data_IF_610581525412
#
_entry.id   IF_610581525412
#
_cell.length_a   1.000
_cell.length_b   1.000
_cell.length_c   1.000
_cell.angle_alpha   90.00
_cell.angle_beta   90.00
_cell.angle_gamma   90.00
#
_symmetry.space_group_name_H-M   'P 1'
#
loop_
_entity.id
_entity.type
_entity.pdbx_description
1 polymer ?
#
# COMPACT_ATOMS: atom_id res chain seq x y z
N UNK A 1 30.04 -27.55 34.70
CA UNK A 1 29.94 -26.22 35.35
C UNK A 1 29.34 -25.45 34.95
N UNK A 2 28.33 -24.75 35.17
CA UNK A 2 26.95 -24.44 34.91
C UNK A 2 26.55 -23.37 33.72
N UNK A 3 25.91 -23.74 33.17
CA UNK A 3 25.22 -22.72 32.42
C UNK A 3 24.47 -21.69 33.28
N UNK A 4 25.05 -20.47 33.02
CA UNK A 4 24.11 -19.35 33.33
C UNK A 4 23.73 -18.33 32.60
N UNK A 5 22.53 -18.42 31.84
CA UNK A 5 21.96 -17.85 31.04
C UNK A 5 21.30 -16.01 31.91
N UNK A 6 21.96 -15.31 31.84
CA UNK A 6 21.31 -14.24 31.90
C UNK A 6 20.59 -13.38 31.42
N UNK A 7 19.09 -13.99 31.69
CA UNK A 7 18.08 -13.29 31.16
C UNK A 7 18.23 -11.63 31.96
N UNK A 8 18.26 -10.57 30.94
CA UNK A 8 17.98 -9.67 30.99
C UNK A 8 16.54 -9.05 31.34
N UNK A 9 16.50 -8.97 32.45
CA UNK A 9 15.46 -8.80 33.33
C UNK A 9 14.69 -7.10 33.18
N UNK A 10 13.97 -6.86 32.23
CA UNK A 10 13.58 -5.48 32.27
C UNK A 10 12.87 -5.20 33.56
N UNK A 11 13.74 -3.87 33.67
CA UNK A 11 13.63 -3.16 35.33
C UNK A 11 12.15 -2.69 35.55
N UNK A 12 11.97 -3.04 36.43
CA UNK A 12 9.93 -2.77 36.65
C UNK A 12 9.90 -1.14 36.67
N UNK A 13 10.77 -0.42 36.87
CA UNK A 13 10.55 0.83 36.08
C UNK A 13 10.35 1.09 34.70
N UNK A 14 11.31 0.46 33.61
CA UNK A 14 10.77 0.65 32.56
C UNK A 14 9.43 -0.35 31.87
N UNK A 15 9.03 -1.36 32.60
CA UNK A 15 7.74 -1.63 32.21
C UNK A 15 6.86 -0.65 32.11
N UNK A 16 6.80 -0.04 33.96
CA UNK A 16 6.19 0.98 34.04
C UNK A 16 5.69 2.22 33.52
N UNK A 17 6.80 2.41 32.54
CA UNK A 17 6.83 3.80 31.89
C UNK A 17 6.31 3.29 30.74
N UNK A 18 6.78 1.86 29.89
CA UNK A 18 6.36 1.82 28.72
C UNK A 18 4.24 1.31 28.83
N UNK A 19 4.14 1.01 29.64
CA UNK A 19 2.64 0.54 30.36
C UNK A 19 1.72 2.49 29.82
N UNK A 20 2.95 3.14 30.66
CA UNK A 20 2.14 4.04 30.81
C UNK A 20 1.97 5.10 29.37
N UNK A 21 3.31 4.84 28.48
CA UNK A 21 2.73 5.48 27.30
C UNK A 21 2.22 4.56 26.52
N UNK A 22 2.03 3.41 26.25
CA UNK A 22 0.48 2.24 25.78
C UNK A 22 -0.50 3.47 26.31
N UNK A 23 -0.78 3.59 27.80
CA UNK A 23 -1.96 4.30 27.67
C UNK A 23 -2.35 5.36 27.48
N UNK A 24 -1.17 6.51 27.71
CA UNK A 24 -1.46 7.57 26.64
C UNK A 24 -1.68 8.05 25.56
N UNK A 25 -1.22 6.91 24.71
CA UNK A 25 -1.62 7.12 23.27
C UNK A 25 -2.97 5.80 23.12
N UNK A 26 -3.42 5.24 23.83
CA UNK A 26 -4.96 4.76 23.59
C UNK A 26 -5.85 6.27 24.10
N UNK A 27 -5.48 6.38 24.95
CA UNK A 27 -5.86 7.80 25.76
C UNK A 27 -6.28 9.06 24.26
N UNK A 28 -5.09 9.38 23.56
CA UNK A 28 -5.16 10.08 22.77
C UNK A 28 -6.42 9.62 21.55
N UNK A 29 -6.10 8.30 21.56
CA UNK A 29 -6.87 7.70 20.54
C UNK A 29 -8.82 7.78 20.63
N UNK A 30 -8.78 7.69 21.88
CA UNK A 30 -10.05 7.73 22.80
C UNK A 30 -11.02 9.10 22.46
N UNK A 31 -10.07 10.33 22.64
CA UNK A 31 -10.38 11.17 22.43
C UNK A 31 -10.51 11.91 21.09
N UNK A 32 -9.76 11.45 20.33
CA UNK A 32 -10.24 11.21 18.80
C UNK A 32 -11.19 10.76 18.21
N UNK A 33 -11.99 10.35 19.06
CA UNK A 33 -13.31 9.41 18.61
C UNK A 33 -14.43 9.98 19.71
N UNK A 34 -13.96 10.51 20.27
CA UNK A 34 -15.72 11.41 21.34
C UNK A 34 -15.70 12.86 21.02
N UNK A 35 -14.40 13.45 20.35
CA UNK A 35 -15.38 15.01 19.46
C UNK A 35 -16.60 14.51 18.75
N UNK A 36 -17.28 14.95 18.97
CA UNK A 36 -17.85 15.25 17.48
C UNK A 36 -17.26 16.32 16.98
N UNK A 37 -16.91 15.77 15.66
CA UNK A 37 -15.88 16.79 14.45
C UNK A 37 -16.75 17.83 14.32
N UNK A 38 -17.39 18.87 14.40
CA UNK A 38 -17.90 20.14 13.73
C UNK A 38 -17.48 20.70 12.87
N UNK A 39 -17.38 20.35 11.66
CA UNK A 39 -16.85 21.33 10.75
C UNK A 39 -15.64 21.31 10.21
N UNK A 40 -14.97 20.89 9.70
CA UNK A 40 -13.71 21.27 8.67
C UNK A 40 -13.18 20.35 7.85
N UNK A 41 -14.05 19.80 6.84
CA UNK A 41 -13.99 19.63 4.94
C UNK A 41 -15.16 20.24 3.95
N UNK A 42 -15.45 21.17 4.37
CA UNK A 42 -16.28 21.85 3.70
C UNK A 42 -15.63 22.45 1.80
N UNK A 43 -15.44 21.41 1.29
CA UNK A 43 -15.05 21.08 -0.34
C UNK A 43 -16.05 22.14 -0.48
N UNK A 44 -15.73 23.55 -1.40
CA UNK A 44 -16.48 24.35 -1.98
C UNK A 44 -17.21 23.67 -3.46
N UNK A 45 -18.16 23.48 -3.36
CA UNK A 45 -18.87 23.20 -4.67
C UNK A 45 -19.01 24.32 -5.19
N UNK A 46 -18.91 24.67 -6.43
CA UNK A 46 -18.80 25.69 -7.15
C UNK A 46 -20.38 25.88 -7.87
N UNK A 47 -20.97 26.94 -7.64
CA UNK A 47 -22.30 27.19 -7.82
C UNK A 47 -22.18 27.46 -9.54
N UNK A 48 -22.77 26.90 -9.90
CA UNK A 48 -23.00 27.55 -11.39
C UNK A 48 -24.34 27.91 -11.73
N UNK A 49 -24.18 29.66 -11.86
CA UNK A 49 -26.03 29.54 -11.88
C UNK A 49 -25.69 30.44 -12.92
N UNK A 50 -26.44 30.15 -13.97
CA UNK A 50 -26.75 31.27 -14.91
C UNK A 50 -27.46 30.40 -16.00
N UNK A 51 -29.28 30.87 -16.64
CA UNK A 51 -29.72 31.51 -16.37
C UNK A 51 -30.89 30.97 -17.07
N UNK A 52 -32.44 31.50 -17.02
CA UNK A 52 -33.29 32.59 -17.25
C UNK A 52 -34.75 32.52 -17.34
N UNK A 53 -35.22 33.45 -16.60
CA UNK A 53 -36.87 33.82 -16.48
C UNK A 53 -37.78 32.76 -16.34
N UNK A 54 -38.54 33.54 -15.29
CA UNK A 54 -40.18 32.86 -15.18
C UNK A 54 -41.25 33.87 -16.53
N UNK A 55 -42.08 32.94 -16.62
CA UNK A 55 -43.11 33.50 -17.13
C UNK A 55 -44.17 32.83 -17.44
N UNK A 56 -45.51 33.46 -17.12
CA UNK A 56 -46.89 32.76 -16.58
C UNK A 56 -47.40 31.38 -16.74
N UNK A 57 -48.38 30.65 -16.35
CA UNK A 57 -49.29 29.88 -16.68
C UNK A 57 -50.56 30.23 -17.45
N UNK A 58 -51.28 30.02 -18.35
CA UNK A 58 -52.25 29.15 -18.06
C UNK A 58 -52.90 27.69 -18.77
N UNK A 59 -53.65 26.62 -18.83
CA UNK A 59 -54.92 25.86 -19.12
C UNK A 59 -54.92 25.50 -20.55
N UNK A 60 -55.34 24.24 -20.22
CA UNK A 60 -55.28 22.55 -21.30
C UNK A 60 -56.32 23.48 -22.62
N UNK A 61 -56.12 22.60 -24.10
CA UNK A 61 -56.79 21.21 -24.02
C UNK A 61 -55.87 20.26 -24.85
N UNK A 62 -56.68 19.44 -25.04
CA UNK A 62 -55.49 18.17 -25.78
C UNK A 62 -55.99 17.87 -27.86
N UNK A 63 -54.88 18.33 -28.56
CA UNK A 63 -55.69 16.62 -29.10
C UNK A 63 -54.38 15.85 -29.70
N UNK A 64 -54.60 14.40 -29.77
CA UNK A 64 -54.51 13.34 -30.56
C UNK A 64 -53.10 13.69 -31.37
N UNK A 65 -52.28 12.49 -31.14
CA UNK A 65 -51.38 11.65 -31.87
C UNK A 65 -50.32 10.75 -31.55
N UNK A 66 -49.38 9.45 -31.07
CA UNK A 66 -48.29 9.63 -30.65
C UNK A 66 -47.29 9.98 -31.72
N UNK A 67 -45.42 10.42 -30.90
CA UNK A 67 -44.66 11.06 -31.87
C UNK A 67 -43.69 9.70 -32.23
N UNK A 68 -43.40 9.43 -33.18
CA UNK A 68 -42.39 7.92 -33.13
C UNK A 68 -41.10 7.64 -32.06
N UNK A 69 -41.43 6.61 -31.15
CA UNK A 69 -40.18 6.49 -30.37
C UNK A 69 -38.70 7.24 -30.66
N UNK A 70 -38.45 7.95 -29.46
CA UNK A 70 -37.07 8.73 -30.07
C UNK A 70 -36.31 7.08 -29.82
N UNK A 71 -35.06 7.43 -30.69
CA UNK A 71 -34.15 5.90 -30.87
C UNK A 71 -33.24 6.49 -29.04
N UNK A 72 -33.30 5.68 -28.43
CA UNK A 72 -32.54 5.89 -27.22
C UNK A 72 -31.17 6.14 -27.80
N UNK A 73 -30.23 6.85 -27.38
CA UNK A 73 -28.98 6.75 -27.92
C UNK A 73 -28.55 5.42 -26.90
N UNK A 74 -27.92 4.38 -27.17
CA UNK A 74 -27.55 3.47 -26.71
C UNK A 74 -26.67 3.58 -25.58
N UNK A 75 -26.95 3.14 -24.32
CA UNK A 75 -26.21 3.71 -23.15
C UNK A 75 -24.56 3.24 -23.23
N UNK A 76 -23.75 4.34 -23.18
CA UNK A 76 -22.19 4.46 -22.90
C UNK A 76 -21.64 3.32 -22.85
N UNK A 77 -20.51 2.77 -23.28
CA UNK A 77 -20.32 1.76 -22.97
C UNK A 77 -19.38 1.44 -21.58
N UNK A 78 -19.91 0.56 -20.71
CA UNK A 78 -19.07 0.29 -19.34
C UNK A 78 -18.07 -0.50 -19.62
N UNK A 79 -17.05 0.56 -19.08
CA UNK A 79 -15.70 0.57 -18.58
C UNK A 79 -15.36 0.86 -17.69
N UNK A 80 -14.37 0.31 -17.02
CA UNK A 80 -13.84 0.62 -15.72
C UNK A 80 -11.99 0.37 -16.11
N UNK A 81 -11.42 0.67 -14.90
CA UNK A 81 -9.78 0.32 -14.78
C UNK A 81 -9.48 -0.31 -14.06
N UNK A 82 -8.75 -1.32 -14.17
CA UNK A 82 -8.26 -2.37 -12.76
C UNK A 82 -6.50 -1.66 -12.58
N UNK A 83 -6.37 -1.61 -11.72
CA UNK A 83 -5.51 -0.98 -10.96
C UNK A 83 -4.58 -1.75 -9.79
N UNK A 84 -3.42 -2.16 -10.61
CA UNK A 84 -2.66 -3.34 -9.82
C UNK A 84 -1.77 -2.31 -8.63
N UNK A 85 -1.55 -2.81 -7.52
CA UNK A 85 -0.78 -2.37 -6.24
C UNK A 85 -0.33 -3.14 -5.46
N UNK A 86 1.14 -2.99 -5.12
CA UNK A 86 1.49 -3.86 -4.22
C UNK A 86 0.77 -4.24 -2.78
N UNK A 87 0.57 -4.68 -2.18
CA UNK A 87 0.22 -4.45 -0.78
C UNK A 87 1.06 -5.51 0.33
N UNK A 88 1.72 -6.38 -0.26
CA UNK A 88 2.58 -7.32 0.67
C UNK A 88 3.63 -7.59 0.12
N UNK A 89 5.27 -8.20 0.65
CA UNK A 89 6.37 -8.28 0.20
C UNK A 89 6.44 -10.14 -1.27
N UNK A 90 5.01 -10.60 -0.76
CA UNK A 90 4.65 -11.90 -1.89
C UNK A 90 3.33 -11.51 -2.46
N UNK A 91 2.62 -10.27 -2.68
CA UNK A 91 1.42 -10.14 -3.19
C UNK A 91 0.39 -8.78 -3.67
N UNK A 92 0.09 -8.84 -4.41
CA UNK A 92 -0.36 -7.60 -4.89
C UNK A 92 -2.34 -7.50 -5.21
N UNK A 93 -2.39 -6.22 -5.18
CA UNK A 93 -3.99 -6.22 -5.35
C UNK A 93 -4.63 -5.64 -6.22
N UNK A 94 -5.76 -6.28 -7.06
CA UNK A 94 -6.15 -5.26 -8.04
C UNK A 94 -7.71 -4.47 -7.57
N UNK A 95 -7.62 -3.05 -7.84
CA UNK A 95 -8.66 -2.49 -7.82
C UNK A 95 -9.48 -1.65 -8.50
N UNK A 96 -10.69 -2.29 -8.57
CA UNK A 96 -11.76 -1.41 -9.79
C UNK A 96 -11.57 0.10 -9.41
N UNK A 97 -11.46 0.89 -10.43
CA UNK A 97 -11.47 2.18 -10.47
C UNK A 97 -12.16 2.91 -11.49
N UNK A 98 -12.96 3.67 -11.75
CA UNK A 98 -14.13 4.76 -12.34
C UNK A 98 -12.56 5.37 -13.35
N UNK A 99 -12.99 4.80 -14.79
CA UNK A 99 -12.95 5.64 -15.76
C UNK A 99 -13.23 6.92 -16.36
N UNK A 100 -12.45 8.17 -16.58
CA UNK A 100 -13.02 9.36 -17.24
C UNK A 100 -13.66 9.12 -18.60
N UNK A 101 -14.84 9.13 -18.61
CA UNK A 101 -15.65 9.21 -19.72
C UNK A 101 -16.55 8.05 -20.25
N UNK A 102 -16.22 6.97 -19.26
CA UNK A 102 -17.12 5.86 -19.44
C UNK A 102 -18.33 5.80 -17.92
N UNK A 103 -19.30 5.23 -18.36
CA UNK A 103 -20.58 4.69 -17.23
C UNK A 103 -19.44 3.46 -16.23
N UNK A 104 -19.27 4.05 -15.20
CA UNK A 104 -18.72 3.48 -14.14
C UNK A 104 -19.68 2.26 -13.60
N UNK A 105 -19.56 0.66 -14.05
CA UNK A 105 -20.74 -0.26 -13.96
C UNK A 105 -21.39 -0.40 -12.03
N UNK A 106 -20.70 0.20 -11.33
CA UNK A 106 -20.64 -0.15 -9.84
C UNK A 106 -19.76 -1.51 -9.35
N UNK A 107 -19.44 -1.30 -7.85
CA UNK A 107 -18.02 -2.00 -7.47
C UNK A 107 -18.43 -3.40 -7.94
N UNK A 108 -19.59 -4.00 -6.69
CA UNK A 108 -19.87 -5.38 -7.50
C UNK A 108 -19.68 -5.94 -8.71
N UNK A 109 -20.33 -4.80 -9.59
CA UNK A 109 -20.07 -5.58 -11.24
C UNK A 109 -18.71 -5.36 -11.05
N UNK A 110 -18.25 -4.44 -11.30
CA UNK A 110 -16.51 -4.23 -11.48
C UNK A 110 -15.83 -5.68 -11.11
N UNK A 111 -15.91 -6.31 -9.48
CA UNK A 111 -15.49 -6.90 -9.42
C UNK A 111 -15.68 -8.70 -9.38
N UNK A 112 -17.00 -8.92 -9.75
CA UNK A 112 -17.37 -9.62 -10.56
C UNK A 112 -16.73 -10.12 -11.75
N UNK A 113 -16.80 -9.48 -12.55
CA UNK A 113 -16.01 -9.09 -14.06
C UNK A 113 -14.88 -9.34 -13.74
N UNK A 114 -13.97 -8.95 -12.65
CA UNK A 114 -12.61 -9.10 -12.54
C UNK A 114 -12.28 -10.75 -12.18
N UNK A 115 -13.29 -11.39 -11.16
CA UNK A 115 -13.28 -12.72 -10.90
C UNK A 115 -13.58 -13.56 -11.76
N UNK A 116 -14.18 -13.35 -13.09
CA UNK A 116 -14.97 -13.95 -14.01
C UNK A 116 -13.32 -14.10 -15.29
N UNK A 117 -12.89 -12.92 -15.46
CA UNK A 117 -11.66 -12.49 -15.85
C UNK A 117 -10.54 -13.24 -15.34
N UNK A 118 -10.21 -13.37 -14.03
CA UNK A 118 -9.46 -13.98 -13.28
C UNK A 118 -9.47 -15.37 -12.52
N UNK A 119 -10.48 -16.03 -13.22
CA UNK A 119 -11.26 -17.52 -13.23
C UNK A 119 -9.79 -18.26 -12.70
N UNK A 120 -9.26 -18.38 -14.15
CA UNK A 120 -7.26 -19.05 -13.75
C UNK A 120 -6.19 -18.53 -12.91
N UNK A 121 -6.71 -17.73 -11.85
CA UNK A 121 -5.77 -17.01 -10.85
C UNK A 121 -6.26 -17.64 -9.24
N UNK A 122 -5.98 -18.22 -7.96
CA UNK A 122 -6.22 -18.27 -7.22
C UNK A 122 -6.49 -16.80 -6.43
N UNK A 123 -7.43 -16.65 -5.93
CA UNK A 123 -7.99 -15.50 -5.45
C UNK A 123 -7.40 -15.80 -3.92
N UNK A 124 -6.40 -14.41 -3.14
CA UNK A 124 -5.63 -14.91 -1.80
C UNK A 124 -7.08 -14.52 -0.71
N UNK A 125 -7.62 -13.03 -1.09
CA UNK A 125 -8.57 -12.82 -0.10
C UNK A 125 -9.24 -11.62 -0.56
N UNK A 126 -10.36 -10.81 -0.40
CA UNK A 126 -10.85 -9.21 -0.69
C UNK A 126 -10.93 -8.60 0.63
N UNK A 127 -9.66 -7.65 0.31
CA UNK A 127 -9.75 -6.51 1.36
C UNK A 127 -10.11 -5.13 1.15
N UNK A 128 -10.60 -4.08 2.20
CA UNK A 128 -11.01 -3.30 1.99
C UNK A 128 -9.72 -2.00 1.77
N UNK A 129 -9.56 -1.46 0.75
CA UNK A 129 -9.07 -0.07 0.26
C UNK A 129 -8.71 0.89 1.63
N UNK A 130 -7.93 1.91 1.51
CA UNK A 130 -8.12 3.12 2.42
C UNK A 130 -8.91 4.55 1.57
N UNK A 131 -9.55 4.11 0.30
CA UNK A 131 -10.34 5.11 0.20
C UNK A 131 -11.77 4.59 -0.04
N UNK A 132 -12.15 3.23 0.70
CA UNK A 132 -13.32 2.54 1.32
C UNK A 132 -13.61 1.05 0.41
N UNK A 133 -13.14 1.19 -1.11
CA UNK A 133 -13.38 0.63 -1.88
C UNK A 133 -13.06 -1.18 -1.63
N UNK A 134 -13.58 -2.27 -2.22
CA UNK A 134 -13.08 -3.50 -2.61
C UNK A 134 -12.46 -3.65 -3.26
N UNK A 135 -10.85 -4.59 -3.45
CA UNK A 135 -9.88 -5.20 -3.48
C UNK A 135 -9.50 -6.56 -3.90
N UNK A 136 -9.45 -7.15 -4.96
CA UNK A 136 -8.85 -8.71 -4.31
C UNK A 136 -7.19 -8.72 -4.65
N UNK A 137 -6.85 -9.30 -3.71
CA UNK A 137 -5.53 -9.79 -3.88
C UNK A 137 -5.21 -10.96 -4.33
N UNK A 138 -3.79 -11.24 -4.62
CA UNK A 138 -3.30 -12.32 -5.63
C UNK A 138 -1.56 -12.21 -5.25
N UNK A 139 -1.14 -13.62 -5.83
CA UNK A 139 0.35 -13.97 -5.23
C UNK A 139 1.18 -13.06 -6.20
N UNK A 140 2.08 -12.44 -6.12
CA UNK A 140 3.26 -12.08 -6.85
C UNK A 140 3.44 -12.83 -8.04
N UNK A 141 3.49 -14.17 -7.81
CA UNK A 141 4.02 -14.82 -8.25
C UNK A 141 2.91 -15.42 -10.19
N UNK A 142 1.80 -14.85 -9.51
CA UNK A 142 0.38 -14.72 -10.77
C UNK A 142 0.53 -13.66 -11.55
N UNK A 143 1.92 -12.56 -11.23
CA UNK A 143 0.79 -11.62 -11.87
C UNK A 143 1.28 -11.64 -13.26
N UNK A 144 2.02 -12.01 -14.44
CA UNK A 144 1.73 -12.19 -15.45
C UNK A 144 0.82 -13.10 -16.18
N UNK A 145 -0.16 -13.93 -15.08
CA UNK A 145 -1.12 -14.31 -15.65
C UNK A 145 -2.25 -13.38 -15.32
N UNK A 146 -2.37 -12.81 -14.37
CA UNK A 146 -3.42 -11.70 -14.36
C UNK A 146 -3.27 -10.47 -15.05
N UNK A 147 -2.52 -10.07 -15.29
CA UNK A 147 -1.93 -9.03 -16.16
C UNK A 147 -2.44 -9.47 -17.51
N UNK A 148 -2.02 -10.69 -18.56
CA UNK A 148 -2.63 -11.35 -19.01
C UNK A 148 -4.36 -11.43 -19.98
N UNK A 149 -4.71 -11.80 -18.66
CA UNK A 149 -6.18 -12.04 -18.23
C UNK A 149 -6.86 -10.27 -18.53
N UNK A 150 -6.39 -9.54 -17.40
CA UNK A 150 -7.11 -8.31 -17.41
C UNK A 150 -7.18 -7.72 -18.80
N UNK A 151 -5.70 -7.96 -19.70
CA UNK A 151 -5.56 -7.03 -21.06
C UNK A 151 -6.41 -7.34 -22.42
N UNK A 152 -6.74 -9.17 -22.14
CA UNK A 152 -7.62 -9.86 -22.71
C UNK A 152 -9.27 -9.16 -22.98
N UNK A 153 -9.25 -8.62 -21.46
CA UNK A 153 -11.06 -8.44 -21.62
C UNK A 153 -11.10 -6.61 -22.42
N UNK A 154 -12.07 -6.17 -22.99
CA UNK A 154 -12.21 -4.88 -23.90
C UNK A 154 -12.71 -3.95 -22.87
N UNK A 155 -13.26 -4.88 -21.63
CA UNK A 155 -14.03 -3.75 -21.16
C UNK A 155 -12.84 -3.26 -19.79
N UNK A 156 -11.57 -3.37 -19.37
CA UNK A 156 -11.08 -3.14 -18.53
C UNK A 156 -10.00 -2.58 -19.31
N UNK A 157 -9.63 -1.63 -18.16
CA UNK A 157 -8.18 -0.87 -18.52
C UNK A 157 -7.03 -1.25 -17.56
N UNK A 158 -6.20 -1.50 -17.79
CA UNK A 158 -4.93 -2.28 -16.77
C UNK A 158 -4.05 -0.33 -16.36
N UNK A 159 -4.11 -0.98 -15.29
CA UNK A 159 -3.03 0.15 -14.75
C UNK A 159 -2.16 -0.54 -14.02
N UNK A 160 -0.95 -0.79 -14.68
CA UNK A 160 0.51 -1.67 -14.13
C UNK A 160 1.20 -1.10 -13.02
N UNK A 161 1.57 -2.37 -12.23
CA UNK A 161 3.17 -1.87 -11.69
C UNK A 161 4.09 -1.09 -12.61
N UNK A 162 4.38 -0.14 -11.95
CA UNK A 162 6.03 0.25 -12.55
C UNK A 162 7.20 -1.03 -12.68
N UNK A 163 7.58 -1.26 -13.89
CA UNK A 163 8.64 -2.34 -13.58
C UNK A 163 9.90 -2.10 -12.56
N UNK A 164 9.89 -0.91 -12.72
CA UNK A 164 11.21 -1.07 -11.52
C UNK A 164 10.86 -0.93 -9.94
N UNK A 165 9.90 -0.90 -10.18
CA UNK A 165 9.06 -1.26 -8.39
C UNK A 165 8.67 -2.88 -8.49
N UNK A 166 8.26 -3.42 -9.33
CA UNK A 166 7.48 -4.81 -9.95
C UNK A 166 9.05 -5.37 -9.42
N UNK A 167 10.20 -5.42 -10.02
CA UNK A 167 11.39 -6.01 -10.11
C UNK A 167 12.15 -6.14 -8.87
N UNK A 168 12.29 -4.77 -7.99
CA UNK A 168 12.59 -4.97 -6.86
C UNK A 168 11.70 -5.73 -6.01
N UNK A 169 10.40 -5.58 -5.62
CA UNK A 169 9.60 -6.79 -4.80
C UNK A 169 9.90 -7.55 -5.11
N UNK A 170 9.34 -8.33 -6.92
CA UNK A 170 9.70 -9.71 -6.66
C UNK A 170 11.48 -10.25 -6.19
N UNK A 171 12.39 -9.60 -6.97
CA UNK A 171 13.87 -10.01 -5.94
C UNK A 171 13.86 -9.74 -4.38
N UNK A 172 13.40 -9.01 -4.34
CA UNK A 172 12.81 -9.09 -2.42
C UNK A 172 11.84 -10.40 -1.73
N UNK A 173 10.85 -10.25 -2.64
CA UNK A 173 10.16 -11.79 -2.99
C UNK A 173 10.96 -13.34 -2.38
N UNK A 174 11.54 -13.30 -3.34
CA UNK A 174 12.30 -14.35 -3.80
C UNK A 174 13.47 -14.54 -2.85
N UNK A 175 14.15 -13.29 -1.97
CA UNK A 175 15.20 -12.94 -1.15
C UNK A 175 14.71 -13.64 0.10
N UNK A 176 13.65 -13.39 0.77
CA UNK A 176 12.65 -13.54 1.70
C UNK A 176 12.23 -15.13 1.76
N UNK A 177 11.59 -15.35 0.39
CA UNK A 177 11.17 -17.16 0.49
C UNK A 177 12.35 -17.95 0.72
N UNK A 178 13.87 -18.10 0.09
CA UNK A 178 14.84 -18.17 0.29
C UNK A 178 15.81 -18.21 1.66
N UNK A 179 15.12 -17.44 2.40
CA UNK A 179 15.69 -16.96 3.79
C UNK A 179 17.18 -16.34 3.43
N UNK A 180 18.04 -16.01 2.65
CA UNK A 180 19.03 -15.33 2.30
C UNK A 180 19.32 -14.23 1.40
N UNK A 181 19.35 -13.48 1.53
CA UNK A 181 20.11 -11.66 1.33
C UNK A 181 20.44 -11.93 -0.35
N UNK A 182 19.45 -11.27 -1.16
CA UNK A 182 20.40 -11.60 -2.76
C UNK A 182 20.02 -10.21 -3.25
N UNK A 183 21.80 -9.49 -3.48
CA UNK A 183 21.75 -8.00 -4.18
C UNK A 183 20.62 -7.77 -5.02
N UNK A 184 20.23 -6.92 -5.22
CA UNK A 184 18.78 -6.11 -6.34
C UNK A 184 19.50 -5.07 -6.81
N UNK A 185 19.93 -4.53 -6.35
CA UNK A 185 20.65 -3.27 -6.86
C UNK A 185 22.22 -3.02 -7.53
N UNK A 186 23.04 -2.59 -8.12
CA UNK A 186 24.50 -2.47 -7.73
C UNK A 186 25.49 -1.73 -6.75
N UNK A 187 24.68 -0.91 -5.67
CA UNK A 187 24.87 -1.28 -4.16
C UNK A 187 24.66 -1.84 -3.52
N UNK A 188 23.61 -2.65 -3.94
CA UNK A 188 23.76 -4.03 -2.98
C UNK A 188 24.54 -4.75 -2.67
N UNK A 189 25.21 -5.61 -1.24
CA UNK A 189 26.56 -5.68 -1.18
C UNK A 189 26.52 -7.56 -0.86
N UNK A 190 26.92 -8.78 -1.24
CA UNK A 190 26.29 -10.11 -0.81
C UNK A 190 26.91 -9.69 0.80
N UNK A 191 26.70 -11.23 1.33
CA UNK A 191 27.02 -11.08 3.23
C UNK A 191 28.47 -11.15 2.96
N UNK A 192 29.50 -12.08 2.37
CA UNK A 192 31.02 -12.15 2.25
C UNK A 192 31.38 -10.61 1.94
N UNK A 193 31.26 -9.54 1.12
CA UNK A 193 31.48 -8.65 0.81
C UNK A 193 31.02 -7.62 2.36
N UNK A 194 29.78 -8.10 2.74
CA UNK A 194 29.76 -7.08 4.35
C UNK A 194 30.50 -7.50 5.35
N UNK A 195 30.79 -9.01 5.84
CA UNK A 195 31.47 -9.12 6.64
C UNK A 195 32.97 -8.44 6.04
N UNK A 196 33.27 -8.80 5.05
CA UNK A 196 35.34 -7.94 4.75
C UNK A 196 35.01 -6.26 5.24
N UNK A 197 33.95 -5.60 4.89
CA UNK A 197 33.81 -4.32 5.69
C UNK A 197 34.10 -4.17 6.96
N UNK A 198 33.25 -4.94 7.46
CA UNK A 198 33.50 -5.07 9.02
C UNK A 198 34.43 -5.65 9.47
N UNK A 199 35.30 -6.24 8.83
CA UNK A 199 36.59 -6.50 9.50
C UNK A 199 37.94 -5.40 9.18
N UNK A 200 37.56 -4.93 8.46
CA UNK A 200 38.52 -3.47 8.66
C UNK A 200 37.73 -2.30 9.45
N UNK A 201 36.85 -2.41 9.55
CA UNK A 201 36.39 -1.39 10.76
C UNK A 201 37.43 -1.26 12.03
N UNK A 202 38.01 -0.37 12.84
CA UNK A 202 38.28 -0.13 13.96
C UNK A 202 38.11 -1.02 15.45
N UNK A 203 38.55 -1.44 15.31
CA UNK A 203 38.26 -2.65 16.68
C UNK A 203 37.84 -2.23 17.79
N UNK A 204 38.06 -0.77 18.44
CA UNK A 204 37.50 -0.27 19.37
C UNK A 204 35.80 0.49 19.27
N UNK A 205 36.12 0.77 18.38
CA UNK A 205 34.42 0.85 17.32
C UNK A 205 33.60 -0.35 17.56
N UNK A 206 33.90 -1.64 17.19
CA UNK A 206 33.07 -2.72 17.10
C UNK A 206 33.10 -3.57 18.75
N UNK A 207 33.80 -3.14 19.53
CA UNK A 207 34.37 -3.28 20.35
C UNK A 207 32.74 -2.54 21.27
N UNK A 208 32.63 -1.46 21.43
CA UNK A 208 31.64 -0.42 21.29
C UNK A 208 30.48 -0.92 21.40
N UNK A 209 29.96 -1.34 20.11
CA UNK A 209 28.53 -1.59 19.60
C UNK A 209 27.96 -3.01 20.18
N UNK A 210 26.55 -2.35 20.74
CA UNK A 210 25.80 -3.55 21.14
C UNK A 210 25.46 -4.99 20.28
N UNK A 211 25.36 -5.81 19.99
CA UNK A 211 24.97 -6.88 18.92
C UNK A 211 24.14 -6.47 17.80
N UNK A 212 22.67 -6.02 18.65
CA UNK A 212 21.68 -5.10 17.43
C UNK A 212 22.16 -3.99 16.54
N UNK A 213 22.89 -3.11 17.32
CA UNK A 213 23.52 -2.35 16.19
C UNK A 213 24.42 -2.45 15.18
N UNK A 214 25.30 -3.92 15.43
CA UNK A 214 26.33 -4.54 14.43
C UNK A 214 25.23 -5.12 13.43
N UNK A 215 24.48 -5.59 13.83
CA UNK A 215 23.32 -6.07 12.83
C UNK A 215 22.48 -4.90 11.92
N UNK A 216 22.23 -3.40 12.42
CA UNK A 216 21.68 -2.44 12.19
C UNK A 216 22.80 -2.10 11.12
N UNK A 217 24.10 -2.02 11.34
CA UNK A 217 25.20 -1.68 10.32
C UNK A 217 25.45 -2.79 9.24
N UNK A 218 25.28 -4.40 9.25
CA UNK A 218 25.03 -5.28 8.50
C UNK A 218 23.90 -4.78 7.57
N UNK A 219 22.88 -4.54 8.16
CA UNK A 219 21.78 -4.11 7.09
C UNK A 219 21.77 -3.07 6.17
N UNK A 220 22.53 -2.47 6.78
CA UNK A 220 22.93 -0.95 6.01
C UNK A 220 24.02 -1.34 5.23
N UNK A 221 25.22 -1.93 5.10
CA UNK A 221 25.93 -2.27 4.55
C UNK A 221 25.35 -3.28 3.17
N UNK A 222 24.63 -3.89 3.28
CA UNK A 222 24.05 -4.86 2.75
C UNK A 222 23.23 -4.04 1.07
N UNK A 223 22.49 -2.92 1.89
CA UNK A 223 21.56 -2.00 1.14
C UNK A 223 22.23 -0.68 0.39
N UNK A 224 23.83 -0.94 0.39
CA UNK A 224 24.77 0.20 0.35
C UNK A 224 24.67 1.66 0.81
N UNK A 225 24.67 1.56 2.16
CA UNK A 225 24.00 2.25 3.21
C UNK A 225 22.34 3.16 3.14
N UNK A 226 21.98 2.09 2.38
CA UNK A 226 20.61 3.13 2.01
C UNK A 226 19.43 1.92 2.93
N UNK A 227 19.47 2.58 3.95
CA UNK A 227 18.34 1.86 5.13
C UNK A 227 17.98 3.21 6.39
N UNK A 228 16.46 2.62 6.42
CA UNK A 228 16.17 3.58 7.86
C UNK A 228 16.62 2.38 9.02
N UNK A 229 17.31 3.20 9.77
CA UNK A 229 17.47 2.65 11.24
C UNK A 229 16.89 3.46 11.96
N UNK A 230 15.90 2.62 12.64
CA UNK A 230 14.62 3.07 13.48
C UNK A 230 14.41 2.51 15.15
N UNK A 231 15.76 2.42 15.63
CA UNK A 231 15.72 1.76 16.65
C UNK A 231 15.75 2.74 18.19
N UNK A 232 14.76 2.54 19.24
CA UNK A 232 14.49 3.47 20.12
C UNK A 232 15.41 4.39 20.79
N UNK A 233 14.60 5.59 21.17
CA UNK A 233 15.67 6.23 21.70
C UNK A 233 16.67 6.42 22.79
N UNK A 234 18.10 6.98 22.72
CA UNK A 234 18.78 6.73 23.84
C UNK A 234 19.85 5.24 23.36
N UNK A 235 19.56 4.75 22.32
CA UNK A 235 20.06 3.37 22.04
C UNK A 235 21.53 3.86 21.09
N UNK A 236 21.72 5.05 20.87
CA UNK A 236 23.07 5.44 20.74
C UNK A 236 23.64 4.90 19.08
N UNK A 237 22.16 5.16 18.41
CA UNK A 237 22.43 5.07 16.39
C UNK A 237 23.17 6.10 15.44
N UNK A 238 23.84 7.10 15.96
CA UNK A 238 24.59 8.08 15.83
C UNK A 238 26.29 6.99 15.17
N UNK A 239 26.58 6.32 15.99
CA UNK A 239 27.54 5.27 15.76
C UNK A 239 26.89 4.35 14.65
N UNK A 240 25.69 4.07 14.72
CA UNK A 240 25.76 3.01 13.34
C UNK A 240 25.28 4.14 11.88
N UNK A 241 25.68 5.06 12.29
CA UNK A 241 25.35 6.19 11.31
C UNK A 241 27.21 6.48 10.46
N UNK A 242 27.71 6.40 11.28
CA UNK A 242 28.52 7.01 10.97
C UNK A 242 30.24 6.11 10.30
N UNK A 243 28.96 4.61 10.64
CA UNK A 243 29.88 3.38 9.90
C UNK A 243 29.63 3.17 9.15
N UNK A 244 28.67 3.59 8.32
CA UNK A 244 27.87 3.42 6.88
C UNK A 244 28.21 4.35 5.96
N UNK A 245 28.53 5.29 6.67
CA UNK A 245 29.27 6.36 5.45
C UNK A 245 30.62 6.18 4.97
#
# INVERSE_FOLDING_TARGET
MDNGEEEEEITEEQRNRAEANRLAALAKRKDRISEPNNNSWKLFKCRKLSGNVDFHKPQTPSPVNPPPNPCTPSPPPQRFRARLEICSPDSFCVTPVPLQGFTYPGENNCLEKLRDCLSCVSVLHCTQTTCGGKACVYHLRDYEAVLRSLKSSKSIECEEIPWGTFNVVERLSNSLAAGRWIPCRPEHLPDEKVDELISKLPKRLLDTLHPFQLEGVRFGLRRGGRCLIADEMGLGKTLQVMLLE
#
